data_IF_915489589797
#
_entry.id   IF_915489589797
#
_cell.length_a   1.000
_cell.length_b   1.000
_cell.length_c   1.000
_cell.angle_alpha   90.00
_cell.angle_beta   90.00
_cell.angle_gamma   90.00
#
_symmetry.space_group_name_H-M   'P 1'
#
loop_
_entity.id
_entity.type
_entity.pdbx_description
1 polymer ?
#
# COMPACT_ATOMS: atom_id res chain seq x y z
N UNK A 1 30.53 -15.64 22.71
CA UNK A 1 28.88 -14.85 22.70
C UNK A 1 28.76 -14.72 21.45
N UNK A 2 27.61 -15.73 20.83
CA UNK A 2 27.34 -15.18 19.34
C UNK A 2 26.85 -13.81 19.25
N UNK A 3 26.99 -13.19 18.35
CA UNK A 3 26.92 -11.70 18.22
C UNK A 3 25.27 -11.84 17.67
N UNK A 4 24.55 -10.52 18.12
CA UNK A 4 23.39 -10.59 18.22
C UNK A 4 22.83 -10.24 16.52
N UNK A 5 22.26 -10.46 15.63
CA UNK A 5 21.73 -10.70 14.45
C UNK A 5 21.03 -9.48 14.13
N UNK A 6 20.62 -9.04 15.45
CA UNK A 6 19.64 -7.59 15.30
C UNK A 6 20.59 -6.17 15.41
N UNK A 7 21.89 -6.55 16.03
CA UNK A 7 22.64 -5.64 16.35
C UNK A 7 24.04 -5.56 15.01
N UNK A 8 23.71 -6.53 13.95
CA UNK A 8 24.39 -6.76 13.04
C UNK A 8 24.10 -6.83 12.19
N UNK A 9 23.32 -7.57 11.74
CA UNK A 9 22.43 -7.25 10.26
C UNK A 9 21.19 -5.88 10.13
N UNK A 10 22.13 -4.86 9.58
CA UNK A 10 20.47 -4.16 8.97
C UNK A 10 19.53 -4.79 8.00
N UNK A 11 18.83 -4.31 8.02
CA UNK A 11 17.46 -4.96 7.35
C UNK A 11 16.88 -4.08 6.50
N UNK A 12 16.35 -4.67 5.28
CA UNK A 12 16.16 -3.91 4.46
C UNK A 12 15.13 -3.05 4.71
N UNK A 13 14.79 -1.56 4.24
CA UNK A 13 13.91 -0.70 5.15
C UNK A 13 12.46 -0.95 4.78
N UNK A 14 11.45 -1.42 5.78
CA UNK A 14 9.85 -2.04 6.07
C UNK A 14 8.86 -0.75 5.33
N UNK A 15 8.07 -1.45 4.26
CA UNK A 15 6.79 -0.38 4.32
C UNK A 15 6.38 0.38 4.68
N UNK A 16 6.46 1.67 4.66
CA UNK A 16 6.35 2.43 5.19
C UNK A 16 4.82 2.50 4.77
N UNK A 17 3.87 3.57 5.91
CA UNK A 17 2.23 3.62 5.77
C UNK A 17 2.27 5.38 5.33
N UNK A 18 1.81 5.48 4.39
CA UNK A 18 1.12 7.18 3.69
C UNK A 18 0.19 7.54 4.53
N UNK A 19 0.33 8.63 5.23
CA UNK A 19 -0.91 9.17 5.95
C UNK A 19 -2.14 9.12 4.89
N UNK A 20 -3.28 8.64 5.51
CA UNK A 20 -4.26 8.69 4.55
C UNK A 20 -4.65 9.93 3.86
N UNK A 21 -5.03 10.11 2.49
CA UNK A 21 -5.39 11.22 1.92
C UNK A 21 -6.80 11.79 1.06
N UNK A 22 -7.16 12.55 1.66
CA UNK A 22 -8.84 12.79 1.40
C UNK A 22 -8.45 13.61 0.23
N UNK A 23 -10.53 14.59 -0.30
CA UNK A 23 -10.44 15.08 -1.64
C UNK A 23 -9.52 16.20 -1.40
N UNK A 24 -8.65 16.76 -1.79
CA UNK A 24 -7.75 18.09 -1.67
C UNK A 24 -8.05 18.85 -2.76
N UNK A 25 -8.45 20.16 -2.23
CA UNK A 25 -9.23 21.46 -2.32
C UNK A 25 -8.05 22.73 -3.14
N UNK A 26 -6.83 22.05 -2.87
CA UNK A 26 -5.27 22.92 -3.24
C UNK A 26 -4.80 22.54 -3.94
N UNK A 27 -4.30 23.10 -4.85
CA UNK A 27 -3.02 23.05 -5.84
C UNK A 27 -2.01 22.46 -4.88
N UNK A 28 -1.79 22.99 -3.80
CA UNK A 28 -0.42 23.07 -3.31
C UNK A 28 -0.99 21.86 -1.72
N UNK A 29 -0.08 20.70 -1.43
CA UNK A 29 -0.52 19.90 -0.75
C UNK A 29 0.82 19.30 0.11
N UNK A 30 0.85 18.71 1.05
CA UNK A 30 1.97 17.84 1.53
C UNK A 30 1.24 16.51 2.45
N UNK A 31 2.18 15.59 1.21
CA UNK A 31 1.99 14.21 1.27
C UNK A 31 3.18 14.03 2.95
N UNK A 32 2.52 13.17 3.79
CA UNK A 32 3.44 12.19 4.99
C UNK A 32 3.12 10.41 4.99
N UNK A 33 4.48 10.43 5.79
CA UNK A 33 4.73 8.88 5.89
C UNK A 33 4.73 8.35 7.07
N UNK A 34 4.64 7.27 7.42
CA UNK A 34 5.27 7.04 8.97
C UNK A 34 6.40 5.69 8.64
N UNK A 35 7.73 5.48 8.71
CA UNK A 35 8.62 4.36 8.79
C UNK A 35 7.74 3.52 9.86
N UNK A 36 8.08 2.00 9.79
CA UNK A 36 8.19 1.05 10.19
C UNK A 36 9.55 0.60 11.36
N UNK A 37 9.27 0.64 12.01
CA UNK A 37 10.38 0.33 13.50
C UNK A 37 11.93 0.93 13.01
N UNK A 38 12.27 2.38 12.54
CA UNK A 38 13.27 3.20 12.27
C UNK A 38 14.61 2.84 12.97
N UNK A 39 13.91 2.78 14.43
CA UNK A 39 15.29 2.70 15.19
C UNK A 39 16.16 1.06 15.09
N UNK A 40 15.07 0.08 14.02
CA UNK A 40 16.69 -0.84 13.52
C UNK A 40 16.46 -0.69 12.31
N UNK A 41 15.87 -0.14 11.30
CA UNK A 41 16.31 -0.17 9.71
C UNK A 41 17.09 1.09 8.94
N UNK A 42 16.88 2.24 10.17
CA UNK A 42 17.81 3.62 9.97
C UNK A 42 17.45 3.66 8.29
N UNK A 43 16.50 4.60 8.26
CA UNK A 43 16.19 4.98 6.67
C UNK A 43 16.87 6.50 6.38
N UNK A 44 17.73 6.05 5.39
CA UNK A 44 18.89 7.53 5.40
C UNK A 44 18.05 8.88 4.33
N UNK A 45 17.26 8.24 3.53
CA UNK A 45 16.19 9.17 2.40
C UNK A 45 15.30 8.24 1.66
N UNK A 46 14.15 8.76 0.88
CA UNK A 46 13.32 8.31 0.83
C UNK A 46 12.56 8.62 -0.38
N UNK A 47 12.18 7.56 -1.69
CA UNK A 47 11.63 8.09 -2.67
C UNK A 47 10.08 7.83 -2.91
N UNK A 48 9.41 9.17 -3.20
CA UNK A 48 8.39 9.18 -3.62
C UNK A 48 7.83 9.22 -5.57
N UNK A 49 7.22 8.27 -5.50
CA UNK A 49 6.39 7.95 -6.79
C UNK A 49 5.00 8.52 -6.87
N UNK A 50 4.53 8.89 -7.65
CA UNK A 50 3.24 9.53 -8.44
C UNK A 50 2.79 8.87 -9.16
N UNK A 51 1.50 8.35 -9.39
CA UNK A 51 1.12 7.60 -10.34
C UNK A 51 -0.24 7.83 -11.02
N UNK A 52 -0.87 7.95 -12.08
CA UNK A 52 -2.13 8.19 -12.44
C UNK A 52 -2.36 7.47 -13.81
N UNK A 53 -3.87 7.52 -13.91
CA UNK A 53 -4.66 6.77 -15.03
C UNK A 53 -4.58 5.36 -14.58
N UNK A 54 -5.12 4.88 -12.96
CA UNK A 54 -5.11 3.64 -12.64
C UNK A 54 -6.21 3.41 -13.45
N UNK A 55 -6.40 1.84 -14.23
CA UNK A 55 -6.93 1.08 -14.77
C UNK A 55 -6.63 -0.82 -14.70
N UNK A 56 -7.56 -1.52 -15.01
CA UNK A 56 -6.71 -3.03 -15.27
C UNK A 56 -7.53 -3.77 -16.43
N UNK A 57 -7.45 -4.54 -17.01
CA UNK A 57 -7.93 -5.49 -18.28
C UNK A 57 -7.86 -6.81 -18.07
N UNK A 58 -8.38 -7.49 -18.72
CA UNK A 58 -8.03 -9.38 -18.52
C UNK A 58 -6.91 -8.80 -19.90
N UNK A 59 -5.83 -9.71 -19.55
CA UNK A 59 -4.14 -9.97 -20.43
C UNK A 59 -4.62 -11.24 -21.09
N UNK A 60 -4.69 -11.40 -22.18
CA UNK A 60 -4.83 -12.15 -23.02
C UNK A 60 -2.98 -12.16 -23.44
N UNK A 61 -2.30 -11.60 -23.39
CA UNK A 61 -0.73 -11.43 -23.26
C UNK A 61 -0.10 -11.25 -24.75
N UNK A 62 -1.27 -10.96 -25.45
CA UNK A 62 -1.02 -10.61 -27.39
C UNK A 62 -0.45 -9.33 -27.43
N UNK A 63 -0.24 -8.56 -26.53
CA UNK A 63 -0.07 -7.03 -26.33
C UNK A 63 1.53 -7.59 -25.26
N UNK A 64 2.18 -8.22 -25.04
CA UNK A 64 3.35 -8.60 -24.60
C UNK A 64 3.17 -8.91 -23.12
N UNK A 65 4.40 -8.64 -22.69
CA UNK A 65 4.60 -8.96 -21.35
C UNK A 65 4.95 -7.70 -20.21
N UNK A 66 4.22 -6.44 -20.71
CA UNK A 66 4.63 -5.47 -20.41
C UNK A 66 4.09 -4.86 -18.82
N UNK A 67 3.29 -5.73 -18.24
CA UNK A 67 2.46 -5.55 -17.17
C UNK A 67 2.57 -6.69 -16.02
N UNK A 68 3.81 -7.23 -17.01
CA UNK A 68 4.24 -8.48 -15.70
C UNK A 68 6.43 -7.82 -15.15
N UNK A 69 6.40 -8.34 -14.36
CA UNK A 69 7.83 -8.64 -13.97
C UNK A 69 7.86 -10.18 -14.31
N UNK A 70 9.04 -10.60 -14.78
CA UNK A 70 9.22 -12.16 -15.29
C UNK A 70 10.57 -12.49 -14.50
N UNK A 71 10.69 -13.63 -14.31
CA UNK A 71 11.65 -13.91 -13.79
C UNK A 71 11.63 -15.62 -13.89
N UNK A 72 12.45 -16.28 -14.84
CA UNK A 72 12.58 -17.45 -15.60
C UNK A 72 10.55 -17.88 -16.47
N UNK A 73 9.93 -16.95 -16.42
CA UNK A 73 8.63 -16.99 -16.99
C UNK A 73 8.99 -16.27 -18.24
N UNK A 74 8.23 -16.64 -19.49
CA UNK A 74 8.48 -16.04 -20.97
C UNK A 74 7.16 -16.06 -21.62
N UNK A 75 6.93 -15.28 -22.50
CA UNK A 75 5.79 -15.16 -23.28
C UNK A 75 5.62 -16.43 -24.32
N UNK A 76 5.13 -17.47 -24.67
CA UNK A 76 4.83 -18.57 -25.49
C UNK A 76 3.77 -18.72 -26.43
N UNK A 77 4.48 -19.25 -27.68
CA UNK A 77 3.14 -19.58 -28.37
C UNK A 77 3.26 -21.13 -29.01
N UNK A 78 3.74 -21.34 -27.89
CA UNK A 78 3.86 -23.09 -28.03
C UNK A 78 2.16 -23.95 -27.67
N UNK A 79 1.82 -23.09 -26.66
CA UNK A 79 0.40 -23.33 -26.03
C UNK A 79 -0.29 -22.40 -25.53
N UNK A 80 -1.41 -22.13 -25.99
CA UNK A 80 -2.64 -20.83 -25.73
C UNK A 80 -3.76 -21.34 -25.41
N UNK A 81 -5.05 -20.59 -25.01
CA UNK A 81 -6.27 -20.47 -24.45
C UNK A 81 -6.85 -19.64 -25.64
N UNK A 82 -6.13 -18.55 -25.37
CA UNK A 82 -6.56 -17.55 -26.56
C UNK A 82 -5.51 -17.11 -27.39
N UNK A 83 -5.91 -17.35 -28.71
CA UNK A 83 -4.88 -16.97 -29.81
C UNK A 83 -3.80 -15.72 -29.70
N UNK A 84 -2.53 -15.97 -29.99
CA UNK A 84 -1.74 -16.42 -29.98
C UNK A 84 -0.55 -17.00 -28.95
N UNK A 85 -0.88 -16.04 -27.80
CA UNK A 85 0.33 -16.70 -26.65
C UNK A 85 0.07 -16.49 -25.37
N UNK A 86 0.79 -17.18 -24.52
CA UNK A 86 0.65 -17.31 -22.77
C UNK A 86 2.02 -17.40 -22.42
N UNK A 87 1.57 -17.26 -21.00
CA UNK A 87 2.87 -16.93 -20.10
C UNK A 87 3.36 -18.65 -19.62
N UNK A 88 4.58 -19.21 -19.79
CA UNK A 88 5.07 -19.95 -19.95
C UNK A 88 6.06 -20.15 -18.66
N UNK A 89 6.24 -21.00 -17.83
CA UNK A 89 7.07 -21.24 -16.41
C UNK A 89 8.51 -21.41 -16.73
N UNK A 90 8.96 -22.22 -18.24
CA UNK A 90 9.75 -23.32 -18.50
C UNK A 90 9.76 -24.58 -17.97
N UNK A 91 10.76 -25.24 -17.71
CA UNK A 91 10.99 -26.58 -17.80
C UNK A 91 11.90 -27.19 -17.31
N UNK A 92 13.06 -26.53 -16.81
CA UNK A 92 14.22 -26.99 -16.54
C UNK A 92 14.22 -27.26 -14.64
N UNK A 93 15.42 -28.44 -14.31
CA UNK A 93 15.78 -29.08 -13.16
C UNK A 93 15.87 -27.75 -11.79
N UNK A 94 15.40 -27.87 -11.00
CA UNK A 94 15.43 -27.25 -9.62
C UNK A 94 15.38 -25.50 -10.13
N UNK A 95 14.42 -25.32 -10.58
CA UNK A 95 13.62 -24.20 -11.03
C UNK A 95 12.73 -23.50 -10.25
N UNK A 96 12.74 -22.14 -9.45
CA UNK A 96 11.76 -20.79 -9.05
C UNK A 96 11.43 -20.14 -9.62
N UNK A 97 10.75 -20.19 -10.99
CA UNK A 97 10.42 -19.19 -12.29
C UNK A 97 9.05 -18.23 -11.31
N UNK A 98 8.93 -16.84 -11.55
CA UNK A 98 7.80 -16.32 -11.16
C UNK A 98 7.29 -15.75 -12.58
N UNK A 99 5.93 -15.01 -12.69
CA UNK A 99 5.46 -14.27 -13.25
C UNK A 99 4.94 -13.37 -12.20
N UNK A 100 5.09 -12.23 -12.18
CA UNK A 100 4.39 -11.61 -10.77
C UNK A 100 3.89 -10.18 -11.94
N UNK A 101 2.87 -9.46 -11.45
CA UNK A 101 1.88 -8.23 -11.80
C UNK A 101 2.85 -7.07 -11.51
N UNK A 102 3.50 -6.24 -12.32
CA UNK A 102 3.87 -5.01 -12.24
C UNK A 102 3.33 -4.01 -11.45
N UNK A 103 2.38 -3.72 -11.42
CA UNK A 103 1.66 -3.36 -10.36
C UNK A 103 0.38 -3.83 -8.90
N UNK A 104 0.44 -3.09 -8.26
CA UNK A 104 -0.63 -4.43 -7.65
C UNK A 104 -2.44 -3.80 -7.85
N UNK A 105 -3.02 -4.71 -7.70
CA UNK A 105 -4.59 -4.24 -7.89
C UNK A 105 -5.45 -4.01 -6.39
N UNK A 106 -6.30 -3.02 -6.36
CA UNK A 106 -7.11 -2.54 -5.60
C UNK A 106 -8.13 -3.35 -5.79
N UNK A 107 -8.56 -4.11 -4.56
CA UNK A 107 -9.64 -5.30 -4.87
C UNK A 107 -10.60 -4.54 -3.63
N UNK A 108 -11.96 -4.74 -4.65
CA UNK A 108 -13.12 -4.47 -4.46
C UNK A 108 -14.02 -5.58 -4.08
N UNK A 109 -14.87 -5.70 -3.63
CA UNK A 109 -16.10 -6.47 -2.76
C UNK A 109 -16.93 -7.06 -3.93
N UNK A 110 -16.37 -8.67 -3.78
CA UNK A 110 -17.16 -9.72 -4.88
C UNK A 110 -16.13 -9.88 -6.28
N UNK A 111 -14.62 -9.11 -6.13
CA UNK A 111 -13.70 -9.77 -7.05
C UNK A 111 -13.23 -11.17 -6.69
N UNK A 112 -12.97 -12.18 -7.98
CA UNK A 112 -12.20 -12.99 -7.82
C UNK A 112 -11.05 -13.40 -9.09
N UNK A 113 -9.66 -13.90 -9.10
CA UNK A 113 -8.78 -13.74 -9.86
C UNK A 113 -9.53 -14.49 -10.52
N UNK A 114 -9.44 -14.30 -12.00
CA UNK A 114 -9.57 -15.58 -13.13
C UNK A 114 -8.85 -15.92 -13.93
N UNK A 115 -8.45 -16.67 -14.52
CA UNK A 115 -7.80 -16.89 -15.18
C UNK A 115 -7.86 -18.48 -15.89
N UNK A 116 -7.12 -18.66 -17.29
CA UNK A 116 -7.27 -19.75 -17.81
C UNK A 116 -5.53 -20.37 -17.78
N UNK A 117 -5.61 -21.87 -17.41
CA UNK A 117 -4.21 -22.59 -17.33
C UNK A 117 -4.27 -23.81 -17.75
N UNK A 118 -3.10 -24.27 -18.34
CA UNK A 118 -2.59 -25.44 -18.74
C UNK A 118 -0.60 -26.05 -18.24
N UNK A 119 -1.03 -26.83 -17.51
CA UNK A 119 0.12 -27.56 -17.03
C UNK A 119 0.28 -29.44 -16.86
N UNK A 120 1.55 -29.45 -16.75
CA UNK A 120 2.15 -30.74 -16.72
C UNK A 120 3.26 -30.73 -16.02
N UNK A 121 3.38 -31.53 -14.80
CA UNK A 121 4.10 -31.20 -14.46
C UNK A 121 4.91 -32.50 -13.17
N UNK A 122 5.77 -32.99 -12.75
CA UNK A 122 5.75 -34.04 -12.06
C UNK A 122 4.77 -34.45 -11.02
N UNK A 123 4.00 -35.74 -10.64
CA UNK A 123 3.44 -35.78 -9.86
C UNK A 123 4.57 -36.01 -8.39
N UNK A 124 3.69 -35.51 -6.94
CA UNK A 124 4.40 -35.65 -6.10
C UNK A 124 5.62 -34.47 -5.87
N UNK A 125 6.52 -34.11 -6.87
CA UNK A 125 7.31 -33.10 -6.88
C UNK A 125 7.36 -31.73 -7.39
N UNK A 126 6.85 -32.04 -8.51
CA UNK A 126 7.07 -30.22 -9.02
C UNK A 126 5.78 -29.64 -8.84
N UNK A 127 5.73 -27.88 -8.64
CA UNK A 127 4.42 -27.57 -8.39
C UNK A 127 4.14 -26.20 -9.16
N UNK A 128 3.17 -25.75 -9.73
CA UNK A 128 2.63 -24.72 -9.89
C UNK A 128 1.74 -24.39 -8.53
N UNK A 129 1.70 -22.65 -8.41
CA UNK A 129 0.86 -22.45 -7.53
C UNK A 129 0.49 -20.85 -8.08
N UNK A 130 -0.62 -20.20 -7.42
CA UNK A 130 -0.90 -18.84 -7.57
C UNK A 130 -1.19 -18.33 -6.47
N UNK A 131 -0.79 -16.81 -5.94
CA UNK A 131 -0.15 -16.39 -4.70
C UNK A 131 -0.61 -14.92 -4.81
N UNK A 132 -1.24 -14.25 -3.76
CA UNK A 132 -1.21 -12.87 -3.74
C UNK A 132 -0.58 -12.54 -2.84
N UNK A 133 0.39 -10.72 -2.20
CA UNK A 133 0.84 -10.47 -1.56
C UNK A 133 0.46 -8.51 -1.36
N UNK A 134 0.11 -8.25 0.02
CA UNK A 134 0.46 -6.67 0.06
C UNK A 134 1.96 -5.89 0.26
N UNK A 135 2.61 -6.68 0.52
CA UNK A 135 3.98 -6.10 0.48
C UNK A 135 4.90 -6.63 -0.39
N UNK A 136 4.47 -7.57 -1.76
CA UNK A 136 5.96 -8.13 -2.36
C UNK A 136 6.64 -8.91 -1.92
N UNK A 137 6.32 -9.67 -0.45
CA UNK A 137 7.64 -10.03 0.41
C UNK A 137 7.01 -11.94 0.97
N UNK A 138 5.97 -11.18 1.54
CA UNK A 138 4.59 -12.28 1.92
C UNK A 138 4.08 -12.44 1.58
N UNK A 139 4.28 -13.77 1.01
CA UNK A 139 2.97 -14.63 -0.45
C UNK A 139 2.16 -15.51 0.35
N UNK A 140 0.93 -15.61 0.03
CA UNK A 140 -0.54 -16.18 0.17
C UNK A 140 -0.99 -16.64 -1.15
N UNK A 141 -0.64 -18.27 -0.66
CA UNK A 141 -1.39 -19.22 -1.98
C UNK A 141 -2.55 -19.43 -1.96
N UNK A 142 -3.18 -18.97 -3.15
CA UNK A 142 -4.75 -18.86 -3.62
C UNK A 142 -4.91 -20.35 -4.25
N UNK A 143 -5.83 -21.01 -3.15
CA UNK A 143 -6.06 -22.50 -3.75
C UNK A 143 -4.81 -23.37 -3.47
N UNK A 144 -5.38 -24.92 -4.24
CA UNK A 144 -4.63 -25.95 -4.15
C UNK A 144 -3.26 -25.81 -5.23
N UNK A 145 -1.92 -26.69 -4.28
CA UNK A 145 -1.15 -27.07 -5.97
C UNK A 145 -1.42 -27.48 -6.85
N UNK A 146 -1.16 -27.23 -8.03
CA UNK A 146 -1.51 -27.53 -9.57
C UNK A 146 -0.14 -28.19 -9.93
N UNK A 147 -0.47 -29.64 -10.36
CA UNK A 147 0.78 -30.58 -11.06
C UNK A 147 0.16 -30.90 -12.17
N UNK A 148 -0.64 -31.15 -12.23
CA UNK A 148 -1.36 -32.60 -13.87
C UNK A 148 -3.14 -31.64 -14.56
N UNK A 149 -2.76 -31.38 -15.49
CA UNK A 149 -4.18 -31.21 -16.45
C UNK A 149 -4.09 -31.77 -17.81
N UNK A 150 -5.08 -32.30 -18.13
CA UNK A 150 -5.52 -33.09 -19.28
C UNK A 150 -6.16 -31.93 -20.55
N UNK A 151 -6.73 -30.64 -20.14
CA UNK A 151 -7.07 -29.25 -21.47
C UNK A 151 -6.60 -28.31 -20.07
N UNK A 152 -6.86 -27.36 -21.19
CA UNK A 152 -7.03 -25.68 -20.85
C UNK A 152 -8.16 -25.58 -19.04
N UNK A 153 -7.93 -25.14 -18.13
CA UNK A 153 -9.02 -24.87 -17.15
C UNK A 153 -9.16 -23.64 -16.78
N UNK A 154 -9.66 -23.30 -16.02
CA UNK A 154 -10.24 -21.95 -15.89
C UNK A 154 -10.07 -22.21 -14.17
N UNK A 155 -9.10 -21.58 -14.07
CA UNK A 155 -9.02 -21.44 -12.00
C UNK A 155 -10.04 -20.09 -11.75
N UNK A 156 -10.77 -19.57 -10.61
CA UNK A 156 -11.03 -18.44 -9.89
C UNK A 156 -11.32 -18.26 -8.33
N UNK A 157 -10.28 -17.63 -7.84
CA UNK A 157 -10.34 -17.39 -6.65
C UNK A 157 -10.85 -16.23 -5.91
N UNK A 158 -11.42 -16.16 -4.68
CA UNK A 158 -12.52 -15.21 -4.61
C UNK A 158 -10.91 -14.04 -3.40
N UNK A 159 -11.08 -12.88 -3.65
CA UNK A 159 -10.38 -12.05 -3.00
C UNK A 159 -10.46 -11.14 -1.73
N UNK A 160 -11.80 -11.97 -1.32
CA UNK A 160 -12.82 -11.22 -0.53
C UNK A 160 -11.68 -10.82 1.25
N UNK A 161 -10.59 -11.64 1.37
CA UNK A 161 -9.77 -11.27 2.35
C UNK A 161 -8.84 -9.90 2.65
N UNK A 162 -8.90 -9.34 1.36
CA UNK A 162 -8.06 -8.02 1.02
C UNK A 162 -8.87 -6.74 0.20
N UNK A 163 -10.38 -7.10 0.03
CA UNK A 163 -10.99 -6.17 0.22
C UNK A 163 -10.43 -4.55 0.85
N UNK A 164 -10.27 -3.35 -0.12
CA UNK A 164 -10.10 -2.22 0.33
C UNK A 164 -8.37 -2.34 0.38
N UNK A 165 -7.82 -3.23 -0.03
CA UNK A 165 -5.67 -3.42 -0.22
C UNK A 165 -5.54 -3.28 -1.66
N UNK A 166 -4.23 -3.12 -1.96
CA UNK A 166 -3.76 -3.57 -2.85
C UNK A 166 -3.00 -4.44 -3.06
N UNK A 167 -2.71 -5.04 -3.52
CA UNK A 167 -2.23 -6.31 -3.86
C UNK A 167 -1.33 -6.81 -5.16
N UNK A 168 -0.31 -7.66 -5.02
CA UNK A 168 0.40 -8.11 -5.74
C UNK A 168 -0.43 -9.31 -6.45
N UNK A 169 -0.29 -10.17 -7.64
CA UNK A 169 -0.77 -11.08 -8.22
C UNK A 169 0.65 -11.79 -8.92
N UNK A 170 0.80 -13.09 -8.30
CA UNK A 170 2.12 -13.90 -8.84
C UNK A 170 1.93 -15.63 -8.96
N UNK A 171 2.46 -15.92 -10.28
CA UNK A 171 2.03 -17.16 -10.61
C UNK A 171 3.68 -17.85 -10.43
N UNK A 172 3.92 -18.81 -9.22
CA UNK A 172 5.14 -19.11 -9.29
C UNK A 172 5.11 -20.99 -9.88
N UNK A 173 6.17 -21.47 -10.27
CA UNK A 173 6.67 -22.75 -10.76
C UNK A 173 7.81 -23.51 -10.17
N UNK A 174 7.45 -24.29 -9.57
CA UNK A 174 9.05 -24.89 -9.12
C UNK A 174 9.33 -26.62 -9.05
N UNK A 175 10.35 -26.77 -9.74
CA UNK A 175 10.85 -28.40 -10.16
C UNK A 175 12.02 -28.24 -9.23
N UNK A 176 12.18 -29.76 -9.10
CA UNK A 176 13.12 -30.77 -8.75
C UNK A 176 14.26 -30.85 -9.72
N UNK A 177 14.82 -31.78 -8.93
CA UNK A 177 16.42 -32.09 -9.66
C UNK A 177 16.59 -32.83 -11.03
N UNK A 178 15.28 -33.48 -11.12
CA UNK A 178 15.36 -35.10 -12.25
C UNK A 178 13.86 -35.21 -12.96
N UNK A 179 12.90 -35.40 -12.68
CA UNK A 179 11.57 -35.56 -13.89
C UNK A 179 10.89 -34.62 -14.49
N UNK A 180 11.46 -34.21 -15.90
CA UNK A 180 10.88 -32.88 -16.69
C UNK A 180 9.82 -33.24 -17.15
N UNK A 181 8.44 -32.62 -17.16
CA UNK A 181 7.18 -32.68 -17.79
C UNK A 181 7.22 -31.53 -18.30
N UNK A 182 6.35 -30.95 -19.17
CA UNK A 182 5.91 -29.92 -20.25
C UNK A 182 5.99 -28.42 -19.83
N UNK A 183 5.73 -28.06 -18.44
CA UNK A 183 5.33 -27.09 -16.99
C UNK A 183 4.45 -26.64 -17.36
N UNK A 184 4.05 -25.17 -17.02
CA UNK A 184 2.99 -24.66 -16.55
C UNK A 184 2.60 -23.22 -17.43
N UNK A 185 1.77 -22.96 -18.09
CA UNK A 185 0.72 -21.76 -19.30
C UNK A 185 -0.47 -21.32 -18.35
N UNK A 186 -0.51 -20.10 -18.39
CA UNK A 186 -1.12 -19.18 -17.46
C UNK A 186 -2.03 -18.30 -19.03
N UNK A 187 -2.98 -18.17 -19.12
CA UNK A 187 -3.79 -16.96 -20.34
C UNK A 187 -5.05 -16.86 -19.81
N UNK A 188 -5.47 -15.41 -20.69
CA UNK A 188 -6.34 -14.46 -20.24
C UNK A 188 -7.09 -14.22 -18.75
N UNK A 189 -6.19 -13.66 -18.03
CA UNK A 189 -5.34 -13.42 -16.81
C UNK A 189 -5.99 -12.02 -16.37
N UNK A 190 -7.68 -12.40 -15.89
CA UNK A 190 -8.57 -10.90 -15.32
C UNK A 190 -7.65 -10.23 -14.18
N UNK A 191 -8.26 -9.26 -14.06
CA UNK A 191 -7.72 -7.97 -13.12
C UNK A 191 -6.18 -7.63 -13.15
N UNK A 192 -5.21 -7.43 -14.34
CA UNK A 192 -4.28 -7.51 -14.45
C UNK A 192 -4.10 -5.75 -14.78
N UNK A 193 -4.02 -5.20 -13.25
CA UNK A 193 -3.80 -4.09 -13.09
C UNK A 193 -2.54 -2.86 -14.15
N UNK A 194 -2.87 -1.94 -14.48
CA UNK A 194 -1.81 -0.86 -15.16
C UNK A 194 -1.75 0.55 -14.69
N UNK A 195 -1.20 1.14 -14.75
CA UNK A 195 -1.25 2.51 -14.76
C UNK A 195 -0.61 3.82 -15.53
N UNK A 196 -0.96 4.43 -16.50
CA UNK A 196 -0.61 5.00 -17.48
C UNK A 196 0.52 5.91 -17.09
N UNK A 197 0.56 6.11 -15.92
CA UNK A 197 1.92 7.45 -15.66
C UNK A 197 2.30 6.71 -14.60
N UNK A 198 3.81 6.72 -14.33
CA UNK A 198 4.10 6.67 -13.24
C UNK A 198 5.70 7.70 -12.87
N UNK A 199 5.42 8.73 -12.21
CA UNK A 199 6.24 9.69 -11.77
C UNK A 199 7.11 9.65 -10.64
N UNK A 200 8.61 9.50 -10.90
CA UNK A 200 9.33 9.41 -9.54
C UNK A 200 9.61 11.49 -9.52
N UNK A 201 8.81 12.10 -8.17
CA UNK A 201 8.51 12.82 -7.62
C UNK A 201 10.39 13.33 -7.64
N UNK A 202 10.25 12.66 -6.24
CA UNK A 202 12.28 12.76 -5.65
C UNK A 202 12.57 10.98 -5.28
N UNK A 203 13.81 10.45 -5.27
CA UNK A 203 14.28 9.74 -4.82
C UNK A 203 15.25 10.12 -4.14
N UNK A 204 15.26 11.41 -3.04
CA UNK A 204 15.91 11.92 -2.33
C UNK A 204 15.71 12.51 -1.08
N UNK A 205 14.77 12.26 -0.40
CA UNK A 205 13.69 12.94 0.30
C UNK A 205 14.08 12.54 1.92
N UNK A 206 15.23 13.33 2.53
CA UNK A 206 15.42 13.81 3.58
C UNK A 206 14.55 13.25 5.22
N UNK A 207 13.82 13.35 5.02
CA UNK A 207 12.65 13.45 5.88
C UNK A 207 11.32 12.68 5.21
N UNK A 208 10.19 12.80 6.51
CA UNK A 208 9.12 11.81 6.45
C UNK A 208 7.99 12.58 5.59
N UNK A 209 8.41 13.55 4.86
CA UNK A 209 7.29 14.86 4.17
C UNK A 209 7.71 14.98 2.80
N UNK A 210 6.44 14.96 1.75
CA UNK A 210 6.99 15.85 0.66
C UNK A 210 5.93 16.86 0.14
N UNK A 211 6.17 17.86 0.03
CA UNK A 211 5.34 19.45 -1.09
C UNK A 211 5.31 18.62 -2.61
N UNK A 212 3.57 18.67 -2.76
CA UNK A 212 3.39 18.65 -4.15
C UNK A 212 2.80 20.24 -4.24
N UNK A 213 3.13 20.55 -5.04
CA UNK A 213 3.01 21.75 -5.64
C UNK A 213 2.34 21.80 -7.37
N UNK A 214 1.27 22.70 -7.47
CA UNK A 214 0.78 22.76 -8.67
C UNK A 214 -0.07 21.84 -8.98
N UNK A 215 -0.27 20.77 -8.77
CA UNK A 215 -1.23 19.43 -8.70
C UNK A 215 -2.75 20.12 -9.98
N UNK A 216 -3.12 19.74 -10.69
CA UNK A 216 -4.19 19.97 -11.59
C UNK A 216 -5.37 19.01 -10.91
N UNK A 217 -6.76 19.22 -11.69
CA UNK A 217 -7.65 18.19 -10.99
C UNK A 217 -7.80 17.22 -11.80
N UNK A 218 -7.83 15.86 -10.73
CA UNK A 218 -7.40 14.76 -11.10
C UNK A 218 -7.21 13.69 -9.90
N UNK A 219 -7.46 12.23 -10.34
CA UNK A 219 -6.64 11.50 -9.31
C UNK A 219 -5.27 10.96 -9.28
N UNK A 220 -4.82 11.19 -8.00
CA UNK A 220 -3.20 11.18 -8.20
C UNK A 220 -3.02 9.54 -7.13
N UNK A 221 -2.16 8.62 -7.25
CA UNK A 221 -1.68 7.79 -6.54
C UNK A 221 -0.68 7.60 -5.87
N UNK A 222 0.07 7.53 -4.52
CA UNK A 222 1.55 7.84 -4.26
C UNK A 222 1.75 6.45 -3.54
N UNK A 223 3.07 6.60 -3.41
CA UNK A 223 3.66 5.28 -3.57
C UNK A 223 5.16 5.84 -2.72
N UNK A 224 5.66 5.31 -1.57
CA UNK A 224 7.26 5.65 -0.88
C UNK A 224 7.63 4.26 -0.38
N UNK A 225 9.09 4.62 -0.69
CA UNK A 225 9.98 3.46 0.09
C UNK A 225 10.84 4.34 0.48
N UNK A 226 11.74 3.50 1.84
CA UNK A 226 12.68 4.30 2.36
C UNK A 226 14.49 3.39 1.65
N UNK A 227 15.13 4.39 1.59
CA UNK A 227 16.71 3.73 1.73
C UNK A 227 17.39 3.64 2.84
N UNK A 228 18.25 2.61 2.61
CA UNK A 228 19.30 2.38 3.93
C UNK A 228 20.66 1.50 3.25
N UNK A 229 21.95 1.24 3.85
CA UNK A 229 22.84 1.07 3.51
C UNK A 229 22.72 -0.65 3.16
N UNK A 230 21.73 -1.41 2.74
CA UNK A 230 21.11 -2.66 1.95
C UNK A 230 20.84 -2.19 1.21
N UNK A 231 20.40 -0.93 0.43
CA UNK A 231 19.55 -0.48 -0.45
C UNK A 231 18.31 -0.18 -0.66
N UNK A 232 17.44 0.01 -1.69
CA UNK A 232 16.04 0.47 -1.67
C UNK A 232 15.32 -0.61 -0.52
N UNK A 233 14.22 -0.73 0.43
CA UNK A 233 13.46 -1.09 0.45
C UNK A 233 11.99 -1.31 -0.39
N UNK A 234 10.98 -1.88 0.35
CA UNK A 234 9.82 -1.80 -0.67
C UNK A 234 9.30 -0.42 -0.36
N UNK A 235 8.15 -0.80 -1.64
CA UNK A 235 7.23 0.54 -1.72
C UNK A 235 6.02 0.32 -0.55
N UNK A 236 5.20 1.50 0.09
CA UNK A 236 3.76 0.86 0.46
C UNK A 236 3.10 0.90 -0.40
N UNK A 237 1.92 0.68 0.66
CA UNK A 237 0.45 0.65 0.23
C UNK A 237 0.25 1.87 -1.02
N UNK A 238 -0.29 2.06 -1.76
CA UNK A 238 -0.28 2.90 -3.08
C UNK A 238 -1.60 3.66 -1.59
N UNK A 239 -1.85 4.80 -1.19
CA UNK A 239 -2.54 5.56 -1.08
C UNK A 239 -3.28 6.99 -2.11
N UNK A 240 -4.38 6.78 -2.59
CA UNK A 240 -4.66 7.86 -3.36
C UNK A 240 -5.43 9.15 -2.96
N UNK A 241 -5.28 10.15 -3.46
CA UNK A 241 -6.23 11.24 -3.55
C UNK A 241 -7.02 11.91 -4.27
N UNK A 242 -8.20 12.72 -4.19
CA UNK A 242 -8.56 13.44 -6.07
C UNK A 242 -8.22 15.10 -5.31
N UNK A 243 -7.95 15.15 -6.45
CA UNK A 243 -7.87 17.16 -6.61
C UNK A 243 -8.65 17.88 -6.90
N UNK A 244 -9.26 18.65 -6.63
CA UNK A 244 -10.55 19.08 -7.05
C UNK A 244 -10.73 20.59 -6.93
N UNK A 245 -9.85 21.40 -7.76
CA UNK A 245 -9.59 22.89 -8.27
C UNK A 245 -10.86 23.54 -8.93
N UNK A 246 -11.66 24.13 -8.31
CA UNK A 246 -12.50 25.07 -9.45
C UNK A 246 -12.01 25.71 -10.29
N UNK A 247 -12.97 26.39 -10.93
CA UNK A 247 -13.04 27.60 -11.96
C UNK A 247 -13.07 28.85 -10.97
N UNK A 248 -12.39 29.93 -10.84
CA UNK A 248 -12.87 30.59 -9.52
C UNK A 248 -13.70 30.51 -8.67
N UNK A 249 -12.93 30.36 -7.13
CA UNK A 249 -13.60 30.40 -5.84
C UNK A 249 -15.00 30.23 -5.61
N UNK A 250 -15.57 29.08 -5.34
CA UNK A 250 -16.12 28.78 -4.29
C UNK A 250 -15.76 28.13 -3.18
N UNK A 251 -14.57 28.42 -2.26
CA UNK A 251 -14.56 27.93 -1.42
C UNK A 251 -15.26 26.92 -0.79
N UNK A 252 -15.44 25.56 -0.83
CA UNK A 252 -16.36 24.19 -0.11
C UNK A 252 -15.70 24.76 1.24
N UNK A 253 -16.85 25.23 2.33
CA UNK A 253 -16.20 25.33 3.63
C UNK A 253 -15.50 24.14 4.04
N UNK A 254 -14.45 24.11 4.41
CA UNK A 254 -13.39 23.53 5.39
C UNK A 254 -15.07 22.79 6.16
N UNK A 255 -14.63 21.76 6.46
CA UNK A 255 -15.74 20.84 7.39
C UNK A 255 -14.79 20.96 9.11
N UNK A 256 -15.49 21.24 10.11
CA UNK A 256 -14.89 20.81 11.21
C UNK A 256 -14.90 19.88 11.28
N UNK A 257 -13.39 19.15 11.69
CA UNK A 257 -13.02 17.91 11.85
C UNK A 257 -11.76 17.44 13.55
N UNK A 258 -11.60 16.96 13.83
CA UNK A 258 -10.15 16.30 14.57
C UNK A 258 -10.13 14.91 15.10
N UNK A 259 -8.84 15.01 15.10
CA UNK A 259 -8.41 13.40 15.06
C UNK A 259 -7.43 13.34 16.28
N UNK A 260 -7.11 12.57 17.10
CA UNK A 260 -6.59 12.22 18.08
C UNK A 260 -5.56 11.44 17.54
N UNK A 261 -3.85 11.93 17.36
CA UNK A 261 -2.56 10.55 16.91
C UNK A 261 -1.90 10.38 18.57
N UNK A 262 -2.30 9.18 18.34
CA UNK A 262 -1.58 8.30 19.21
C UNK A 262 -2.22 8.40 20.74
N UNK A 263 -2.66 7.18 21.27
CA UNK A 263 -3.96 7.71 22.47
C UNK A 263 -4.25 5.68 23.03
N UNK A 264 -3.58 5.42 23.59
CA UNK A 264 -2.82 5.65 24.66
C UNK A 264 -1.21 6.32 24.08
N UNK A 265 -0.75 6.78 25.12
CA UNK A 265 0.49 7.56 24.56
C UNK A 265 1.35 8.73 25.89
N UNK A 266 2.55 8.49 25.75
CA UNK A 266 3.47 9.23 26.71
C UNK A 266 3.27 10.69 26.35
N UNK A 267 3.52 11.02 24.94
CA UNK A 267 2.44 12.51 24.24
C UNK A 267 1.61 12.04 22.95
N UNK A 268 0.68 12.76 22.97
CA UNK A 268 -0.54 12.84 22.04
C UNK A 268 -0.40 14.31 21.29
N UNK A 269 -1.15 13.89 19.93
CA UNK A 269 -1.45 15.65 19.32
C UNK A 269 -2.75 15.19 18.90
N UNK A 270 -3.00 16.38 18.43
CA UNK A 270 -4.37 16.76 17.86
C UNK A 270 -4.27 17.26 16.57
N UNK A 271 -4.95 16.39 15.65
CA UNK A 271 -5.05 17.04 14.33
C UNK A 271 -6.26 17.70 14.24
N UNK A 272 -6.42 19.09 13.36
CA UNK A 272 -7.70 20.20 13.23
C UNK A 272 -7.51 19.94 11.76
N UNK A 273 -8.95 20.03 11.59
CA UNK A 273 -9.76 20.91 10.57
C UNK A 273 -10.37 22.04 11.03
N UNK A 274 -9.74 22.94 10.73
CA UNK A 274 -10.55 24.40 11.62
C UNK A 274 -11.17 25.43 10.10
N UNK A 275 -12.87 25.54 9.71
CA UNK A 275 -12.86 26.45 8.81
C UNK A 275 -12.62 28.14 8.66
N UNK A 276 -12.17 28.39 7.78
CA UNK A 276 -11.98 29.61 7.60
C UNK A 276 -12.11 30.93 8.63
N UNK A 277 -11.95 32.13 9.12
CA UNK A 277 -12.58 32.65 10.18
C UNK A 277 -13.50 32.07 11.46
N UNK A 278 -13.65 30.38 11.37
CA UNK A 278 -13.79 29.84 12.48
C UNK A 278 -12.83 29.98 13.40
N UNK A 279 -12.71 29.25 15.03
CA UNK A 279 -11.97 28.49 16.15
C UNK A 279 -12.61 27.37 16.81
N UNK A 280 -11.92 26.13 17.42
CA UNK A 280 -12.72 25.47 18.25
C UNK A 280 -11.78 25.82 19.69
N UNK A 281 -12.27 25.61 20.88
CA UNK A 281 -11.33 26.26 22.01
C UNK A 281 -11.31 24.56 22.66
N UNK A 282 -10.26 24.16 22.57
CA UNK A 282 -9.25 23.05 23.51
C UNK A 282 -9.74 22.70 24.84
N UNK A 283 -10.34 22.39 25.52
CA UNK A 283 -10.10 22.29 27.13
C UNK A 283 -9.48 21.12 27.72
N UNK A 284 -8.68 20.81 28.33
CA UNK A 284 -7.96 19.44 28.93
C UNK A 284 -8.26 19.84 30.34
N UNK A 285 -9.05 18.68 30.75
CA UNK A 285 -9.34 18.60 32.44
C UNK A 285 -8.87 17.34 33.15
N UNK A 286 -8.15 17.08 34.12
CA UNK A 286 -8.15 15.97 35.11
C UNK A 286 -9.53 15.00 35.22
N UNK A 287 -9.20 13.91 36.22
CA UNK A 287 -10.71 12.92 36.33
C UNK A 287 -11.03 13.74 37.68
N UNK A 288 -10.69 15.35 37.87
CA UNK A 288 -11.20 15.63 39.31
C UNK A 288 -12.30 16.86 38.52
N UNK A 289 -12.24 17.02 37.22
CA UNK A 289 -12.38 18.35 36.41
C UNK A 289 -12.03 19.69 36.35
N UNK A 290 -10.60 19.29 37.39
CA UNK A 290 -9.64 20.45 37.32
C UNK A 290 -9.13 20.75 35.68
N UNK A 291 -9.14 22.03 35.39
CA UNK A 291 -8.94 22.72 34.17
C UNK A 291 -7.33 22.37 34.49
N UNK A 292 -6.57 21.87 32.81
CA UNK A 292 -4.99 21.50 32.68
C UNK A 292 -4.57 22.52 31.80
N UNK A 293 -5.39 22.64 30.52
CA UNK A 293 -5.50 23.80 29.18
C UNK A 293 -6.59 23.96 28.84
N UNK A 294 -6.62 25.09 28.13
CA UNK A 294 -7.45 26.18 27.51
C UNK A 294 -6.68 26.57 26.37
N UNK A 295 -6.96 26.46 25.12
CA UNK A 295 -6.82 27.19 23.70
C UNK A 295 -7.41 27.33 22.68
N UNK A 296 -7.88 28.44 22.42
CA UNK A 296 -8.37 28.55 21.00
C UNK A 296 -7.20 27.73 19.92
N UNK A 297 -7.64 26.95 18.84
CA UNK A 297 -7.42 26.42 17.39
C UNK A 297 -8.06 27.10 16.12
N UNK A 298 -7.17 28.06 15.79
CA UNK A 298 -8.12 29.48 14.64
C UNK A 298 -7.81 28.91 13.12
N UNK A 299 -6.79 28.04 13.11
CA UNK A 299 -6.32 27.38 11.63
C UNK A 299 -5.89 25.76 11.96
N UNK A 300 -6.26 24.91 10.61
CA UNK A 300 -6.34 23.42 10.33
C UNK A 300 -4.79 23.78 10.74
N UNK A 301 -4.52 22.10 11.30
CA UNK A 301 -2.96 21.59 11.29
C UNK A 301 -2.87 20.95 12.90
N UNK A 302 -1.77 20.79 12.93
CA UNK A 302 -1.22 19.54 14.35
C UNK A 302 -1.58 20.84 15.53
N UNK A 303 -1.88 20.34 16.72
CA UNK A 303 -2.06 21.27 17.72
C UNK A 303 -1.07 19.75 19.19
N UNK A 304 -0.71 20.47 19.47
CA UNK A 304 0.75 19.35 20.50
C UNK A 304 -0.19 20.30 21.85
N UNK A 305 -0.67 19.36 22.73
CA UNK A 305 -0.42 19.88 23.95
C UNK A 305 0.48 20.10 25.01
N UNK A 306 0.54 20.99 26.42
CA UNK A 306 1.42 20.34 26.90
C UNK A 306 1.33 19.23 27.64
N UNK A 307 2.79 19.17 27.99
CA UNK A 307 3.42 17.79 28.85
C UNK A 307 2.59 17.35 30.04
N UNK A 308 2.18 16.41 29.96
CA UNK A 308 0.84 16.10 30.77
C UNK A 308 1.66 14.96 31.84
N UNK A 309 1.77 14.56 33.35
CA UNK A 309 1.87 13.54 33.82
C UNK A 309 1.07 12.41 33.13
N UNK A 310 1.50 11.30 33.89
CA UNK A 310 1.30 9.68 33.72
C UNK A 310 -0.82 9.72 34.02
N UNK A 311 -1.36 9.72 33.57
CA UNK A 311 -2.72 9.68 34.07
C UNK A 311 -4.10 9.45 33.11
N UNK A 312 -5.23 9.57 33.39
CA UNK A 312 -6.36 10.04 32.46
C UNK A 312 -6.84 11.31 32.38
N UNK A 313 -7.12 11.88 31.64
CA UNK A 313 -7.48 13.18 31.15
C UNK A 313 -8.97 13.18 30.32
N UNK A 314 -9.26 14.44 29.97
CA UNK A 314 -10.93 14.87 29.42
C UNK A 314 -10.29 15.36 28.62
N UNK A 315 -10.21 15.87 27.19
CA UNK A 315 -10.27 17.08 26.36
C UNK A 315 -11.91 16.79 25.40
N UNK A 316 -11.86 18.16 25.81
CA UNK A 316 -13.39 18.90 25.69
C UNK A 316 -12.82 19.00 24.05
N UNK A 317 -13.95 19.66 23.08
CA UNK A 317 -13.61 20.52 21.84
C UNK A 317 -15.00 21.34 21.78
N UNK A 318 -14.63 22.67 21.99
CA UNK A 318 -15.97 23.08 21.63
C UNK A 318 -15.59 23.63 20.61
N UNK A 319 -16.92 23.56 19.50
CA UNK A 319 -16.85 24.00 17.91
C UNK A 319 -18.23 24.51 18.13
N UNK A 320 -18.32 25.98 17.41
CA UNK A 320 -19.81 26.42 17.45
C UNK A 320 -21.02 25.64 18.31
N UNK A 321 -20.74 25.44 19.51
CA UNK A 321 -21.85 25.18 20.23
C UNK A 321 -22.14 23.63 20.29
N UNK A 322 -21.03 23.09 19.80
CA UNK A 322 -21.37 21.25 19.92
C UNK A 322 -20.20 21.30 20.67
N UNK A 323 -19.80 20.18 21.45
CA UNK A 323 -19.25 19.94 22.90
C UNK A 323 -18.50 18.84 22.17
N UNK A 324 -17.39 17.96 21.76
CA UNK A 324 -16.96 16.96 22.10
C UNK A 324 -15.91 16.26 23.16
N UNK A 325 -16.80 15.05 23.05
CA UNK A 325 -15.94 15.03 24.36
C UNK A 325 -14.71 13.35 24.10
N UNK A 326 -13.95 13.18 24.04
CA UNK A 326 -12.48 12.42 24.52
C UNK A 326 -12.26 11.66 25.43
N UNK A 327 -11.50 10.49 25.80
CA UNK A 327 -10.62 10.02 26.97
C UNK A 327 -9.45 10.07 26.48
N UNK A 328 -8.36 10.47 27.14
CA UNK A 328 -7.01 10.49 27.06
C UNK A 328 -6.45 9.90 27.62
N UNK A 329 -5.30 8.69 27.58
CA UNK A 329 -4.75 7.88 28.47
C UNK A 329 -2.97 8.56 28.28
N UNK A 330 -2.89 9.01 29.16
CA UNK A 330 -1.21 9.35 29.32
C UNK A 330 -0.58 8.38 30.09
N UNK A 331 0.88 7.21 29.27
CA UNK A 331 1.36 6.49 29.84
C UNK A 331 2.84 6.75 30.69
N UNK A 332 3.52 6.55 30.83
CA UNK A 332 4.84 6.68 31.71
C UNK A 332 6.31 7.07 30.55
#
# INVERSE_FOLDING_TARGET
MADSIRNNVASEVPQATIAPLDTINSPNFTIYWSPVADEYNHPDYWQLDELQDYSFQTDDLESGTGLWTLDGFQLSTSRYHSATHSLYSGRDNNISNIAQTKYPYYVQSGDQLRFWCWYDLEDDYDVAVVEASENNREWFQLGERLTRSSSWVQKSYPLSQWVGKWIYFRFRCMTDDNTLNEGFYVDDIELVPDFGSVTTLSSSIPDTSYQITNATNGRYYYQVRGHNNRGWGRYSQIEDCEVLLGVAEETLPIRFSYQILSNPAKEFSIRFSIPATSYANVRITDVLGRKIEDKAIKTSGLYRPSRLPAGIYFLEIDYQKQIYREKIVVVP
#
